data_IF_643398417613
#
_entry.id   IF_643398417613
#
_cell.length_a   1.000
_cell.length_b   1.000
_cell.length_c   1.000
_cell.angle_alpha   90.00
_cell.angle_beta   90.00
_cell.angle_gamma   90.00
#
_symmetry.space_group_name_H-M   'P 1'
#
loop_
_entity.id
_entity.type
_entity.pdbx_description
1 polymer ?
#
# COMPACT_ATOMS: atom_id res chain seq x y z
N UNK A 1 9.27 14.41 -6.29
CA UNK A 1 9.97 13.08 -6.23
C UNK A 1 8.25 12.37 -6.55
N UNK A 2 8.32 11.20 -7.96
CA UNK A 2 7.65 10.38 -8.48
C UNK A 2 7.69 9.18 -7.46
N UNK A 3 6.82 8.45 -7.78
CA UNK A 3 6.70 6.75 -7.37
C UNK A 3 7.77 6.43 -7.58
N UNK A 4 8.52 5.57 -6.82
CA UNK A 4 9.12 4.04 -6.55
C UNK A 4 8.26 2.96 -6.87
N UNK A 5 8.58 1.74 -7.94
CA UNK A 5 7.41 0.43 -7.85
C UNK A 5 8.34 -0.97 -7.36
N UNK A 6 7.65 -1.43 -6.98
CA UNK A 6 8.36 -2.63 -6.87
C UNK A 6 7.39 -4.43 -6.82
N UNK A 7 7.87 -5.14 -6.44
CA UNK A 7 6.60 -6.17 -6.14
C UNK A 7 7.19 -6.74 -5.08
N UNK A 8 6.21 -7.16 -4.28
CA UNK A 8 5.89 -8.61 -3.05
C UNK A 8 6.69 -9.92 -3.91
N UNK A 9 6.74 -11.00 -3.04
CA UNK A 9 6.99 -12.35 -2.90
C UNK A 9 6.25 -13.48 -3.73
N UNK A 10 4.98 -12.44 -3.52
CA UNK A 10 3.52 -12.53 -4.36
C UNK A 10 3.17 -12.46 -5.46
N UNK A 11 4.27 -11.94 -6.29
CA UNK A 11 3.98 -10.66 -7.43
C UNK A 11 3.28 -9.38 -7.01
N UNK A 12 2.65 -9.65 -6.06
CA UNK A 12 1.74 -8.31 -5.51
C UNK A 12 2.50 -6.67 -5.97
N UNK A 13 1.53 -5.96 -6.41
CA UNK A 13 2.29 -4.81 -6.58
C UNK A 13 2.50 -3.85 -6.07
N UNK A 14 3.16 -2.78 -5.46
CA UNK A 14 3.14 -1.88 -5.20
C UNK A 14 3.96 -0.37 -5.56
N UNK A 15 3.86 0.67 -5.01
CA UNK A 15 3.81 1.90 -4.93
C UNK A 15 4.59 2.80 -3.85
N UNK A 16 5.73 3.25 -3.84
CA UNK A 16 5.84 3.66 -2.51
C UNK A 16 6.73 5.39 -3.39
N UNK A 17 6.52 5.97 -2.15
CA UNK A 17 7.19 7.43 -1.97
C UNK A 17 7.86 8.25 -0.90
N UNK A 18 8.96 8.43 -0.91
CA UNK A 18 10.34 8.20 0.30
C UNK A 18 9.85 10.23 0.54
N UNK A 19 9.70 10.50 2.13
CA UNK A 19 9.88 11.90 2.26
C UNK A 19 11.59 11.80 1.83
N UNK A 20 11.98 13.25 1.87
CA UNK A 20 13.36 13.84 1.29
C UNK A 20 14.02 14.36 2.87
N UNK A 21 13.21 14.28 3.89
CA UNK A 21 13.52 14.45 5.62
C UNK A 21 13.72 13.55 5.71
N UNK A 22 14.20 12.98 7.20
CA UNK A 22 13.40 11.86 8.06
C UNK A 22 12.54 11.92 8.49
N UNK A 23 12.09 10.36 7.97
CA UNK A 23 10.24 10.40 8.23
C UNK A 23 10.29 9.74 9.64
N UNK A 24 8.78 10.47 9.88
CA UNK A 24 8.05 10.09 11.55
C UNK A 24 7.80 8.53 11.47
N UNK A 25 6.96 8.04 10.31
CA UNK A 25 6.39 7.23 10.46
C UNK A 25 5.80 6.48 9.12
N UNK A 26 5.69 5.79 8.30
CA UNK A 26 5.18 5.25 7.23
C UNK A 26 3.45 5.02 7.14
N UNK A 27 2.86 5.32 6.16
CA UNK A 27 1.81 5.10 5.65
C UNK A 27 1.51 4.10 4.55
N UNK A 28 0.40 2.93 4.90
CA UNK A 28 0.44 2.19 3.93
C UNK A 28 -0.99 2.22 3.69
N UNK A 29 -0.94 2.48 2.57
CA UNK A 29 -2.82 2.56 1.73
C UNK A 29 -3.32 1.71 1.14
N UNK A 30 -4.43 1.61 1.34
CA UNK A 30 -5.46 0.29 1.05
C UNK A 30 -6.49 0.66 0.56
N UNK A 31 -6.46 0.84 -1.24
CA UNK A 31 -7.09 1.45 -1.97
C UNK A 31 -8.36 0.58 -1.97
N UNK A 32 -9.96 0.81 -2.61
CA UNK A 32 -10.88 0.43 -3.04
C UNK A 32 -11.12 -0.27 -3.79
N UNK A 33 -12.29 -1.09 -3.83
CA UNK A 33 -12.73 -1.89 -5.25
C UNK A 33 -12.37 -1.11 -6.28
N UNK A 34 -12.25 -1.66 -7.54
CA UNK A 34 -11.97 -0.87 -8.67
C UNK A 34 -10.76 -0.10 -9.48
N UNK A 35 -10.30 0.49 -7.66
CA UNK A 35 -8.62 1.17 -7.60
C UNK A 35 -7.50 0.73 -8.16
N UNK A 36 -6.86 1.44 -8.13
CA UNK A 36 -4.98 1.07 -7.28
C UNK A 36 -4.32 1.93 -7.52
N UNK A 37 -3.17 1.61 -6.48
CA UNK A 37 -2.29 2.50 -5.99
C UNK A 37 -1.93 3.81 -6.62
N UNK A 38 -1.94 3.91 -8.11
CA UNK A 38 -1.38 4.90 -8.71
C UNK A 38 -2.59 6.31 -8.43
N UNK A 39 -3.59 5.98 -7.69
CA UNK A 39 -4.77 7.20 -7.60
C UNK A 39 -4.15 7.96 -6.85
N UNK A 40 -3.27 7.59 -6.00
CA UNK A 40 -3.07 8.12 -4.40
C UNK A 40 -1.73 9.00 -4.40
N UNK A 41 -1.58 9.31 -5.83
CA UNK A 41 -0.13 9.98 -5.85
C UNK A 41 0.10 11.31 -5.21
N UNK A 42 -1.23 12.51 -5.39
CA UNK A 42 -1.37 13.63 -4.73
C UNK A 42 -1.45 13.53 -3.67
N UNK A 43 -2.13 12.47 -2.64
CA UNK A 43 -2.26 12.44 -1.52
C UNK A 43 -0.72 11.78 -1.06
N UNK A 44 -0.30 10.83 -1.35
CA UNK A 44 0.81 10.75 -1.41
C UNK A 44 1.89 11.18 -0.99
N UNK A 45 2.00 11.98 -2.29
CA UNK A 45 2.81 13.29 -1.77
C UNK A 45 2.76 14.63 -0.70
N UNK A 46 1.47 15.00 -0.58
CA UNK A 46 0.83 15.87 1.06
C UNK A 46 1.81 15.36 1.94
N UNK A 47 1.67 13.69 2.50
CA UNK A 47 2.39 12.79 3.13
C UNK A 47 3.51 13.08 3.47
N UNK A 48 4.31 12.68 2.10
CA UNK A 48 5.83 12.72 1.84
C UNK A 48 6.33 14.38 2.34
N UNK A 49 5.43 15.26 2.02
CA UNK A 49 5.76 16.59 2.25
C UNK A 49 5.85 16.47 3.94
N UNK A 50 5.14 16.01 4.60
CA UNK A 50 5.17 16.04 6.02
C UNK A 50 5.61 14.78 6.94
N UNK A 51 6.71 14.38 6.36
CA UNK A 51 7.88 13.98 6.89
C UNK A 51 7.50 12.19 7.13
N UNK A 52 6.09 11.99 5.94
CA UNK A 52 5.51 10.58 6.59
C UNK A 52 6.49 9.65 4.67
N UNK A 53 6.72 8.86 4.95
CA UNK A 53 7.24 7.70 3.60
C UNK A 53 5.62 7.38 3.56
N UNK A 54 5.21 6.60 2.54
CA UNK A 54 4.34 5.86 1.94
C UNK A 54 4.31 4.96 1.19
N UNK A 55 3.22 4.06 0.87
CA UNK A 55 3.50 3.03 0.10
C UNK A 55 1.40 2.18 0.24
N UNK A 56 1.64 1.76 -1.10
CA UNK A 56 0.18 1.67 -1.56
C UNK A 56 0.29 0.41 -2.23
N UNK A 57 -0.33 -0.37 -1.64
CA UNK A 57 -0.67 -1.47 -2.55
C UNK A 57 -1.52 -1.18 -3.71
N UNK A 58 -1.15 -2.40 -5.11
CA UNK A 58 -2.40 -2.81 -5.81
C UNK A 58 -3.17 -4.04 -5.12
N UNK A 59 -4.09 -4.63 -4.73
CA UNK A 59 -5.06 -5.49 -4.36
C UNK A 59 -4.71 -6.73 -5.11
N UNK A 60 -4.83 -7.83 -5.37
CA UNK A 60 -4.54 -8.50 -6.28
C UNK A 60 -5.87 -8.48 -7.12
N UNK A 61 -6.48 -8.63 -8.38
CA UNK A 61 -6.93 -8.62 -9.43
C UNK A 61 -7.34 -6.94 -9.96
N UNK A 62 -6.64 -6.28 -9.20
CA UNK A 62 -6.47 -4.56 -9.75
C UNK A 62 -4.80 -4.25 -10.25
N UNK A 63 -5.04 -3.17 -10.59
CA UNK A 63 -3.89 -2.32 -11.07
C UNK A 63 -2.42 -4.08 -11.65
N UNK A 64 -1.43 -3.21 -11.45
CA UNK A 64 -0.41 -4.32 -11.94
C UNK A 64 -0.07 -5.66 -10.84
N UNK A 65 -1.27 -5.69 -10.20
CA UNK A 65 -0.74 -7.10 -9.02
C UNK A 65 -1.78 -8.00 -10.17
N UNK A 66 -1.25 -9.84 -9.96
CA UNK A 66 -1.90 -10.76 -10.61
C UNK A 66 -3.47 -10.76 -10.35
N UNK A 67 -3.48 -11.60 -11.06
CA UNK A 67 -5.14 -12.16 -10.82
C UNK A 67 -6.34 -11.99 -11.98
N UNK A 68 -7.53 -12.00 -11.53
CA UNK A 68 -8.33 -11.87 -12.80
C UNK A 68 -9.08 -10.44 -12.06
N UNK A 69 -9.10 -9.66 -13.20
CA UNK A 69 -9.21 -8.49 -13.47
C UNK A 69 -10.65 -7.72 -12.48
N UNK A 70 -10.61 -7.02 -10.87
CA UNK A 70 -11.77 -7.24 -10.47
C UNK A 70 -12.35 -7.72 -9.31
N UNK A 71 -11.54 -9.49 -9.52
CA UNK A 71 -12.39 -10.52 -9.15
C UNK A 71 -11.53 -11.02 -7.94
N UNK A 72 -11.96 -11.42 -6.66
CA UNK A 72 -10.79 -11.79 -5.73
C UNK A 72 -12.12 -13.20 -5.28
N UNK A 73 -11.05 -14.00 -5.06
CA UNK A 73 -11.58 -15.58 -4.40
C UNK A 73 -11.91 -15.30 -3.21
N UNK A 74 -11.28 -14.69 -2.30
CA UNK A 74 -11.06 -14.53 -0.71
C UNK A 74 -10.94 -13.41 -0.22
N UNK A 75 -11.71 -12.64 1.10
CA UNK A 75 -11.90 -12.08 1.84
C UNK A 75 -10.14 -11.68 2.13
N UNK A 76 -9.26 -13.03 2.51
CA UNK A 76 -8.31 -13.42 3.03
C UNK A 76 -7.43 -12.81 2.00
N UNK A 77 -7.02 -13.04 0.92
CA UNK A 77 -6.69 -12.86 0.09
C UNK A 77 -5.82 -11.22 -0.18
N UNK A 78 -7.00 -10.52 -0.06
CA UNK A 78 -6.97 -9.19 0.36
C UNK A 78 -6.26 -8.73 1.77
N UNK A 79 -6.29 -9.29 2.90
CA UNK A 79 -5.55 -9.20 3.63
C UNK A 79 -4.02 -9.78 3.87
N UNK A 80 -3.86 -11.11 3.26
CA UNK A 80 -2.82 -11.41 3.06
C UNK A 80 -2.29 -10.23 2.46
N UNK A 81 -2.24 -9.38 1.05
CA UNK A 81 -1.75 -8.85 0.39
C UNK A 81 -1.46 -7.25 1.35
N UNK A 82 -2.23 -6.58 2.54
CA UNK A 82 -1.98 -5.71 3.23
C UNK A 82 -0.48 -6.78 4.07
N UNK A 83 -0.96 -7.50 4.82
CA UNK A 83 -0.19 -8.50 5.82
C UNK A 83 1.68 -8.54 4.82
N UNK A 84 1.56 -8.80 3.87
CA UNK A 84 2.50 -8.82 3.17
C UNK A 84 3.66 -7.96 3.17
N UNK A 85 3.06 -6.85 2.50
CA UNK A 85 3.48 -4.98 2.21
C UNK A 85 3.90 -4.89 3.39
N UNK A 86 3.21 -4.71 4.70
CA UNK A 86 3.31 -4.54 5.67
C UNK A 86 4.76 -5.16 6.50
N UNK A 87 4.96 -6.35 6.29
CA UNK A 87 5.94 -6.98 6.85
C UNK A 87 7.55 -6.53 5.99
N UNK A 88 7.30 -6.11 4.54
CA UNK A 88 8.12 -5.68 4.05
C UNK A 88 8.76 -4.49 4.04
N UNK A 89 7.38 -3.52 4.38
CA UNK A 89 7.76 -2.14 5.11
C UNK A 89 8.78 -2.38 6.48
N UNK A 90 8.03 -3.45 7.44
CA UNK A 90 9.30 -3.48 8.61
C UNK A 90 10.71 -3.59 8.83
N UNK A 91 10.91 -4.64 6.75
CA UNK A 91 12.26 -4.84 6.94
C UNK A 91 12.84 -3.39 6.69
N UNK A 92 11.94 -2.70 5.46
CA UNK A 92 12.96 -1.36 4.91
C UNK A 92 12.95 -0.24 6.26
N UNK A 93 11.56 -0.24 7.02
CA UNK A 93 11.44 0.47 7.77
C UNK A 93 11.81 0.73 9.49
N UNK A 94 12.23 -0.54 10.11
CA UNK A 94 12.47 -1.38 11.53
C UNK A 94 12.02 -0.42 12.29
N UNK A 95 12.43 1.11 12.78
CA UNK A 95 12.34 1.86 13.53
C UNK A 95 10.99 2.37 13.34
N UNK A 96 10.39 2.30 12.07
CA UNK A 96 9.31 3.35 12.05
C UNK A 96 7.79 2.84 12.30
N UNK A 97 6.92 3.97 13.23
CA UNK A 97 5.53 3.29 13.25
C UNK A 97 4.83 2.78 11.55
N UNK A 98 4.36 2.05 11.63
CA UNK A 98 3.16 2.15 10.04
C UNK A 98 1.71 2.21 10.64
N UNK A 99 1.04 3.07 9.85
CA UNK A 99 -0.16 3.83 9.86
C UNK A 99 -1.28 3.37 8.86
N UNK A 100 -2.13 2.72 9.01
CA UNK A 100 -3.00 2.09 7.91
C UNK A 100 -4.17 3.07 7.55
N UNK A 101 -4.20 3.46 6.36
CA UNK A 101 -5.45 3.75 5.95
C UNK A 101 -5.80 3.64 4.92
N UNK A 102 -7.50 3.36 5.17
CA UNK A 102 -8.27 2.31 4.08
C UNK A 102 -9.47 3.53 3.66
N UNK A 103 -9.88 3.25 1.95
CA UNK A 103 -10.87 3.94 1.58
C UNK A 103 -12.24 2.70 0.98
N UNK A 104 -12.96 2.74 1.32
CA UNK A 104 -14.21 2.25 1.34
C UNK A 104 -13.66 0.62 1.68
N UNK A 105 -13.80 -0.61 0.21
CA UNK A 105 -13.43 -1.60 0.93
C UNK A 105 -11.64 -1.74 1.46
N UNK A 106 -11.09 -0.71 0.39
CA UNK A 106 -9.77 -0.78 1.59
C UNK A 106 -9.80 -0.58 3.00
N UNK A 107 -10.87 0.11 3.13
CA UNK A 107 -10.96 0.37 4.90
C UNK A 107 -11.07 -0.72 5.69
N UNK A 108 -12.13 -1.65 5.26
CA UNK A 108 -12.37 -2.57 5.78
C UNK A 108 -11.35 -4.24 5.81
N UNK A 109 -10.60 -4.20 4.43
CA UNK A 109 -9.38 -4.83 4.77
C UNK A 109 -8.21 -4.27 5.66
N UNK A 110 -7.80 -3.16 5.52
CA UNK A 110 -6.97 -2.62 6.27
C UNK A 110 -7.09 -2.82 8.24
N UNK A 111 -8.63 -2.89 8.78
CA UNK A 111 -9.19 -2.74 9.63
C UNK A 111 -9.05 -4.09 9.96
N UNK A 112 -9.26 -5.56 9.05
CA UNK A 112 -8.84 -7.05 9.28
C UNK A 112 -7.32 -8.10 9.15
N UNK A 113 -6.85 -6.65 8.34
CA UNK A 113 -5.49 -7.64 8.50
C UNK A 113 -4.59 -7.18 9.55
#
# INVERSE_FOLDING_TARGET
MGASTGKLASERFFRSWSSEDNAKAVVLVSHGLGEHSGRYDHVARAFTANHLHVYALDHIGHGHSPGKRAFVSSFGDLTTGVEELRSHIGSEHPDLPVVLIGHSMGGLIAARA
#
